data_IF_630019074994
#
_entry.id   IF_630019074994
#
_cell.length_a   1.000
_cell.length_b   1.000
_cell.length_c   1.000
_cell.angle_alpha   90.00
_cell.angle_beta   90.00
_cell.angle_gamma   90.00
#
_symmetry.space_group_name_H-M   'P 1'
#
loop_
_entity.id
_entity.type
_entity.pdbx_description
1 polymer ?
#
# COMPACT_ATOMS: atom_id res chain seq x y z
N UNK A 1 -57.56 4.57 -5.95
CA UNK A 1 -56.42 5.22 -6.50
C UNK A 1 -55.82 5.61 -5.64
N UNK A 2 -54.61 5.30 -4.67
CA UNK A 2 -53.95 5.78 -4.10
C UNK A 2 -52.32 5.50 -5.05
N UNK A 3 -51.23 6.68 -5.31
CA UNK A 3 -50.08 5.94 -6.44
C UNK A 3 -49.28 6.02 -5.01
N UNK A 4 -48.93 5.04 -5.11
CA UNK A 4 -47.04 5.11 -4.28
C UNK A 4 -45.87 5.43 -5.08
N UNK A 5 -45.54 6.61 -4.55
CA UNK A 5 -43.77 7.50 -4.34
C UNK A 5 -43.01 6.87 -4.06
N UNK A 6 -42.38 6.15 -4.81
CA UNK A 6 -41.03 5.54 -4.85
C UNK A 6 -40.22 6.43 -4.48
N UNK A 7 -39.65 6.46 -3.24
CA UNK A 7 -38.68 7.24 -3.21
C UNK A 7 -37.35 6.41 -3.74
N UNK A 8 -36.65 6.35 -4.67
CA UNK A 8 -35.19 5.81 -4.95
C UNK A 8 -34.36 6.31 -3.86
N UNK A 9 -33.46 5.54 -3.02
CA UNK A 9 -32.36 6.35 -2.43
C UNK A 9 -31.10 6.91 -3.22
N UNK A 10 -30.64 8.47 -3.27
CA UNK A 10 -30.36 8.84 -4.08
C UNK A 10 -28.61 8.02 -3.83
N UNK A 11 -27.75 6.99 -4.50
CA UNK A 11 -26.65 6.68 -4.58
C UNK A 11 -25.41 8.06 -3.90
N UNK A 12 -24.71 7.51 -3.41
CA UNK A 12 -23.88 8.74 -2.41
C UNK A 12 -22.82 9.07 -3.19
N UNK A 13 -22.56 10.54 -3.71
CA UNK A 13 -21.66 10.88 -4.72
C UNK A 13 -19.96 10.13 -4.94
N UNK A 14 -20.37 9.42 -3.65
CA UNK A 14 -18.52 8.42 -3.34
C UNK A 14 -18.50 7.05 -4.26
N UNK A 15 -19.67 6.59 -4.76
CA UNK A 15 -20.07 5.54 -5.44
C UNK A 15 -20.24 5.48 -7.39
N UNK A 16 -19.45 6.70 -7.72
CA UNK A 16 -19.81 7.78 -9.07
C UNK A 16 -18.15 7.59 -9.40
N UNK A 17 -17.38 7.49 -8.33
CA UNK A 17 -15.55 7.89 -8.19
C UNK A 17 -14.73 6.56 -8.62
N UNK A 18 -15.82 5.43 -8.21
CA UNK A 18 -14.33 4.25 -8.84
C UNK A 18 -14.66 4.06 -10.42
N UNK A 19 -13.89 4.44 -11.07
CA UNK A 19 -13.66 4.40 -12.35
C UNK A 19 -12.77 3.30 -12.77
N UNK A 20 -13.55 2.41 -13.49
CA UNK A 20 -13.25 1.16 -14.61
C UNK A 20 -11.44 1.39 -14.87
N UNK A 21 -10.61 0.35 -14.19
CA UNK A 21 -9.18 0.10 -14.73
C UNK A 21 -9.15 -0.29 -16.39
N UNK A 22 -9.25 1.29 -16.92
CA UNK A 22 -8.40 1.40 -17.90
C UNK A 22 -7.07 1.92 -17.99
N UNK A 23 -6.66 2.09 -17.39
CA UNK A 23 -5.35 2.67 -17.03
C UNK A 23 -4.01 2.00 -17.85
N UNK A 24 -4.36 0.82 -18.08
CA UNK A 24 -3.67 -0.17 -18.79
C UNK A 24 -3.09 -0.49 -19.89
N UNK A 25 -3.62 0.83 -20.80
CA UNK A 25 -3.33 0.67 -22.19
C UNK A 25 -2.70 1.87 -23.02
N UNK A 26 -2.20 2.76 -22.15
CA UNK A 26 -0.76 3.78 -22.39
C UNK A 26 0.13 3.59 -21.33
N UNK A 27 1.18 2.47 -21.82
CA UNK A 27 2.50 2.46 -21.06
C UNK A 27 3.08 3.76 -21.49
N UNK A 28 3.30 4.93 -21.17
CA UNK A 28 4.46 5.60 -21.29
C UNK A 28 6.01 4.83 -21.46
N UNK A 29 6.36 5.05 -22.84
CA UNK A 29 7.83 4.56 -23.73
C UNK A 29 8.72 4.60 -22.74
N UNK A 30 9.12 3.38 -22.42
CA UNK A 30 9.99 3.00 -21.28
C UNK A 30 11.77 3.29 -21.95
N UNK A 31 11.42 4.14 -22.54
CA UNK A 31 13.16 4.34 -22.92
C UNK A 31 13.75 5.48 -22.70
N UNK A 32 13.33 5.89 -21.32
CA UNK A 32 14.30 7.35 -20.52
C UNK A 32 14.22 6.44 -19.14
N UNK A 33 16.10 6.05 -19.34
CA UNK A 33 16.38 5.48 -18.33
C UNK A 33 17.04 6.68 -17.67
N UNK A 34 16.89 7.73 -16.86
CA UNK A 34 17.70 8.67 -16.21
C UNK A 34 18.20 8.30 -14.77
N UNK A 35 19.52 7.96 -14.85
CA UNK A 35 20.16 7.51 -13.64
C UNK A 35 20.14 7.82 -12.45
N UNK A 36 19.21 8.65 -12.39
CA UNK A 36 19.29 9.84 -11.62
C UNK A 36 17.49 10.19 -10.79
N UNK A 37 16.64 9.20 -11.47
CA UNK A 37 15.64 9.30 -11.23
C UNK A 37 15.25 7.89 -11.10
N UNK A 38 14.96 6.97 -10.63
CA UNK A 38 14.73 5.88 -10.60
C UNK A 38 13.44 5.31 -10.25
N UNK A 39 12.26 6.23 -10.71
CA UNK A 39 10.71 5.74 -9.69
C UNK A 39 9.74 5.81 -10.97
N UNK A 40 9.76 4.70 -11.41
CA UNK A 40 8.06 4.87 -11.97
C UNK A 40 7.14 5.04 -11.38
N UNK A 41 6.60 5.93 -10.37
CA UNK A 41 5.26 6.37 -10.36
C UNK A 41 4.17 6.72 -11.69
N UNK A 42 3.72 5.26 -11.34
CA UNK A 42 2.31 5.16 -12.09
C UNK A 42 1.67 6.87 -11.46
N UNK A 43 0.85 7.53 -12.25
CA UNK A 43 0.56 8.89 -11.64
C UNK A 43 -0.71 8.59 -10.91
N UNK A 44 -0.40 8.61 -9.52
CA UNK A 44 -1.67 8.69 -8.59
C UNK A 44 -3.37 8.85 -9.19
N UNK A 45 -4.08 7.86 -9.21
CA UNK A 45 -5.62 8.20 -9.29
C UNK A 45 -6.25 9.18 -8.84
N UNK A 46 -7.25 10.35 -9.23
CA UNK A 46 -7.68 11.16 -8.51
C UNK A 46 -8.42 11.08 -7.38
N UNK A 47 -8.37 9.96 -7.34
CA UNK A 47 -9.00 9.71 -5.80
C UNK A 47 -7.46 9.25 -4.34
N UNK A 48 -6.79 9.07 -4.97
CA UNK A 48 -5.43 9.36 -3.84
C UNK A 48 -5.60 10.37 -3.94
N UNK A 49 -5.19 11.37 -4.89
CA UNK A 49 -5.29 12.99 -4.75
C UNK A 49 -6.02 13.68 -3.50
N UNK A 50 -7.15 13.19 -3.85
CA UNK A 50 -8.33 13.57 -3.32
C UNK A 50 -7.98 13.61 -1.27
N UNK A 51 -7.25 11.86 -1.10
CA UNK A 51 -7.13 11.61 -0.19
C UNK A 51 -6.36 12.41 0.68
N UNK A 52 -5.39 12.69 0.02
CA UNK A 52 -3.72 13.68 0.64
C UNK A 52 -4.41 14.92 0.99
N UNK A 53 -5.42 15.59 0.04
CA UNK A 53 -5.72 17.23 0.38
C UNK A 53 -6.54 17.37 1.61
N UNK A 54 -7.26 16.18 2.62
CA UNK A 54 -8.43 15.98 3.49
C UNK A 54 -7.71 16.12 4.78
N UNK A 55 -6.63 15.69 4.36
CA UNK A 55 -5.28 15.99 5.88
C UNK A 55 -4.77 17.14 6.39
N UNK A 56 -5.18 17.94 5.25
CA UNK A 56 -4.51 19.65 5.20
C UNK A 56 -5.35 20.54 6.76
N UNK A 57 -6.31 19.99 7.02
CA UNK A 57 -7.40 20.88 7.76
C UNK A 57 -7.46 20.57 9.36
N UNK A 58 -6.41 19.43 10.00
CA UNK A 58 -6.65 19.14 11.46
C UNK A 58 -5.62 20.22 12.04
N UNK A 59 -5.89 21.01 12.94
CA UNK A 59 -5.18 21.75 13.96
C UNK A 59 -4.71 21.22 14.95
N UNK A 60 -4.73 19.94 15.28
CA UNK A 60 -4.14 19.51 16.48
C UNK A 60 -2.65 18.66 15.35
N UNK A 61 -1.61 18.17 16.10
CA UNK A 61 -0.25 17.43 16.15
C UNK A 61 -1.09 15.88 16.23
N UNK A 62 -1.76 15.53 14.80
CA UNK A 62 -2.18 14.71 14.54
C UNK A 62 -0.81 13.82 14.47
N UNK A 63 -0.40 12.76 15.23
CA UNK A 63 0.82 11.91 14.19
C UNK A 63 0.97 11.83 13.03
N UNK A 64 2.40 11.82 12.73
CA UNK A 64 2.72 11.25 11.52
C UNK A 64 1.75 10.15 10.94
N UNK A 65 1.69 10.16 9.89
CA UNK A 65 0.46 8.81 8.93
C UNK A 65 2.17 7.90 8.45
N UNK A 66 2.08 6.88 8.79
CA UNK A 66 2.89 5.82 8.04
C UNK A 66 2.41 4.82 6.95
N UNK A 67 3.39 4.75 6.05
CA UNK A 67 3.54 4.18 4.84
C UNK A 67 4.02 2.68 4.48
N UNK A 68 3.48 1.70 4.00
CA UNK A 68 3.71 0.47 3.56
C UNK A 68 3.64 -0.15 2.96
N UNK A 69 4.36 -1.08 2.19
CA UNK A 69 4.00 -2.01 0.85
C UNK A 69 3.48 -3.17 1.44
N UNK A 70 2.65 -3.75 0.37
CA UNK A 70 2.27 -5.26 0.57
C UNK A 70 3.06 -5.74 -0.59
N UNK A 71 4.13 -6.07 -0.99
CA UNK A 71 5.16 -6.41 -2.18
C UNK A 71 4.97 -7.75 -2.46
N UNK A 72 4.16 -8.07 -3.72
CA UNK A 72 4.03 -9.41 -4.25
C UNK A 72 4.85 -9.94 -5.07
N UNK A 73 5.56 -10.95 -5.84
CA UNK A 73 6.32 -11.60 -6.47
C UNK A 73 5.87 -11.12 -7.56
N UNK A 74 4.27 -10.98 -8.27
CA UNK A 74 3.68 -10.39 -9.41
C UNK A 74 2.53 -10.17 -9.16
N UNK A 75 1.90 -9.04 -9.80
CA UNK A 75 0.11 -8.95 -10.62
C UNK A 75 -0.10 -8.56 -11.92
N UNK A 76 -0.43 -9.46 -12.28
CA UNK A 76 -2.20 -9.78 -11.34
C UNK A 76 -1.65 -11.48 -10.72
N UNK A 77 -2.03 -11.97 -9.75
CA UNK A 77 -1.87 -13.72 -9.54
C UNK A 77 -0.68 -14.14 -9.34
N UNK A 78 -0.92 -12.83 -7.65
CA UNK A 78 0.69 -12.94 -7.00
C UNK A 78 0.43 -14.88 -6.35
N UNK A 79 2.32 -15.24 -5.89
CA UNK A 79 1.86 -16.50 -5.27
C UNK A 79 2.84 -16.09 -4.33
N UNK A 80 3.49 -15.38 -3.97
CA UNK A 80 4.62 -15.18 -2.73
C UNK A 80 4.29 -13.23 -2.16
N UNK A 81 4.34 -13.07 -0.73
CA UNK A 81 4.43 -11.66 -0.17
C UNK A 81 6.23 -11.59 0.55
N UNK A 82 6.52 -10.56 -0.08
CA UNK A 82 7.66 -9.91 0.79
C UNK A 82 7.22 -10.03 2.17
N UNK A 83 7.93 -10.48 2.98
CA UNK A 83 7.75 -10.36 4.21
C UNK A 83 8.99 -10.18 5.17
N UNK A 84 9.03 -8.84 6.01
CA UNK A 84 10.10 -8.04 6.45
C UNK A 84 10.26 -8.19 7.95
N UNK A 85 11.57 -8.89 8.61
CA UNK A 85 11.65 -8.94 10.24
C UNK A 85 11.95 -7.96 11.02
N UNK A 86 11.31 -7.60 12.34
CA UNK A 86 11.78 -6.11 12.58
C UNK A 86 13.71 -6.62 13.59
N UNK A 87 14.81 -5.44 13.34
CA UNK A 87 16.07 -5.81 13.96
C UNK A 87 15.32 -4.44 15.38
N UNK A 88 14.92 -3.66 16.07
CA UNK A 88 14.66 -3.29 16.43
C UNK A 88 13.01 -2.43 16.95
N UNK A 89 12.40 -1.94 17.83
CA UNK A 89 12.72 -2.05 19.02
C UNK A 89 12.84 -3.41 19.94
N UNK A 90 13.32 -3.93 20.49
CA UNK A 90 13.49 -5.09 21.34
C UNK A 90 12.21 -6.07 21.62
N UNK A 91 11.55 -5.53 22.27
CA UNK A 91 10.07 -5.68 22.12
C UNK A 91 9.15 -6.52 21.13
N UNK A 92 9.59 -5.82 19.69
CA UNK A 92 8.98 -6.06 18.56
C UNK A 92 10.01 -7.06 17.40
N UNK A 93 11.09 -7.11 18.20
CA UNK A 93 12.53 -7.98 17.37
C UNK A 93 12.02 -9.22 16.91
N UNK A 94 12.16 -9.58 15.62
CA UNK A 94 11.85 -10.56 14.98
C UNK A 94 10.07 -10.67 14.87
N UNK A 95 9.78 -9.99 15.07
CA UNK A 95 7.69 -9.23 13.98
C UNK A 95 8.31 -9.55 13.19
N UNK A 96 7.15 -9.83 12.12
CA UNK A 96 7.20 -9.55 10.86
C UNK A 96 6.56 -7.94 10.23
N UNK A 97 6.39 -7.52 9.76
CA UNK A 97 5.90 -6.15 9.61
C UNK A 97 6.06 -5.98 7.64
N UNK A 98 4.96 -5.03 7.27
CA UNK A 98 5.13 -4.82 6.15
C UNK A 98 6.25 -3.39 5.62
N UNK A 99 7.31 -3.61 5.13
CA UNK A 99 8.17 -2.83 5.11
C UNK A 99 7.84 -1.23 4.40
N UNK A 100 7.82 -0.60 5.24
CA UNK A 100 7.71 1.28 5.20
C UNK A 100 8.29 1.68 6.20
N UNK A 101 7.73 3.26 6.67
CA UNK A 101 7.98 3.62 7.25
C UNK A 101 6.91 5.44 7.75
N UNK A 102 7.58 6.28 7.97
CA UNK A 102 6.98 7.43 8.77
C UNK A 102 6.50 8.22 7.46
N UNK A 103 5.67 8.80 6.97
CA UNK A 103 5.51 9.90 6.62
C UNK A 103 6.43 11.54 7.02
N UNK A 104 6.81 11.70 5.92
CA UNK A 104 7.79 13.44 6.64
C UNK A 104 6.88 15.07 6.42
N UNK A 105 7.74 15.48 7.53
CA UNK A 105 5.90 16.78 7.37
C UNK A 105 6.35 17.35 6.61
N UNK A 106 5.07 17.70 5.58
CA UNK A 106 4.68 18.41 4.20
C UNK A 106 5.06 17.19 3.08
N UNK A 107 5.52 15.76 3.09
CA UNK A 107 5.55 14.91 2.57
C UNK A 107 4.13 14.32 1.84
N UNK A 108 4.24 14.00 0.56
CA UNK A 108 3.20 12.81 -0.22
C UNK A 108 3.54 11.82 0.26
N UNK A 109 1.86 11.05 0.83
CA UNK A 109 2.29 9.69 0.82
C UNK A 109 2.85 8.61 0.73
N UNK A 110 2.82 9.10 -0.89
CA UNK A 110 3.79 8.08 -2.02
C UNK A 110 5.11 8.03 -2.26
N UNK A 111 5.13 9.29 -1.80
CA UNK A 111 6.99 9.65 -1.95
C UNK A 111 7.07 9.30 -0.78
N UNK A 112 6.60 9.44 0.21
CA UNK A 112 7.68 8.83 1.37
C UNK A 112 7.78 7.46 1.56
N UNK A 113 6.64 6.23 0.47
CA UNK A 113 6.53 5.09 0.65
C UNK A 113 8.14 4.87 -0.48
N UNK A 114 8.26 5.41 -1.40
CA UNK A 114 9.38 5.40 -2.50
C UNK A 114 10.54 5.51 -1.41
N UNK A 115 10.63 6.65 -0.95
CA UNK A 115 11.91 7.13 0.23
C UNK A 115 12.24 5.99 1.03
N UNK A 116 11.09 5.25 1.89
CA UNK A 116 11.35 4.30 3.20
C UNK A 116 11.81 3.09 2.68
N UNK A 117 11.15 2.92 1.12
CA UNK A 117 11.35 1.37 0.49
C UNK A 117 12.81 1.91 -0.03
N UNK A 118 13.21 2.55 -0.45
CA UNK A 118 14.45 2.96 -0.84
C UNK A 118 15.60 2.82 0.34
N UNK A 119 15.24 3.25 1.26
CA UNK A 119 16.36 3.41 2.62
C UNK A 119 16.17 2.03 3.03
N UNK A 120 15.49 1.50 3.13
CA UNK A 120 15.01 -0.16 3.76
C UNK A 120 15.68 -1.32 3.01
N UNK A 121 15.42 -0.71 1.56
CA UNK A 121 15.57 -2.38 0.67
C UNK A 121 15.99 -1.85 -0.76
N UNK A 122 16.45 -0.66 -0.83
CA UNK A 122 17.48 -0.27 -2.07
C UNK A 122 16.92 -0.49 -3.29
N UNK A 123 15.55 -0.54 -3.08
CA UNK A 123 14.87 -1.24 -4.32
C UNK A 123 13.79 -0.17 -4.89
N UNK A 124 13.38 -0.19 -6.51
CA UNK A 124 12.35 0.64 -6.92
C UNK A 124 11.15 -0.36 -7.08
N UNK A 125 9.92 -0.09 -6.81
CA UNK A 125 8.39 -0.48 -6.86
C UNK A 125 7.74 0.20 -8.38
N UNK A 126 6.88 -1.10 -8.39
CA UNK A 126 5.52 -0.64 -9.25
C UNK A 126 4.33 -0.78 -8.50
N UNK A 127 3.63 0.59 -8.54
CA UNK A 127 2.64 0.72 -6.85
C UNK A 127 1.21 0.38 -8.05
N UNK A 128 0.59 -0.76 -7.05
CA UNK A 128 -0.97 -0.90 -7.79
C UNK A 128 -1.50 0.14 -6.81
N UNK A 129 -2.93 -0.61 -7.06
CA UNK A 129 -4.17 0.08 -5.76
C UNK A 129 -3.54 -0.24 -4.67
N UNK A 130 -4.28 0.96 -3.09
CA UNK A 130 -4.55 1.00 -2.31
C UNK A 130 -4.90 -0.45 -1.72
N UNK A 131 -4.37 -0.63 -0.38
CA UNK A 131 -5.39 -1.58 0.30
C UNK A 131 -6.28 -0.61 1.56
N UNK A 132 -7.34 -0.87 1.45
CA UNK A 132 -8.13 -0.22 2.11
C UNK A 132 -8.92 -0.62 3.48
N UNK A 133 -9.33 -0.44 4.59
CA UNK A 133 -9.98 -0.80 4.77
C UNK A 133 -11.48 -1.24 4.15
N UNK A 134 -12.48 -2.00 4.83
CA UNK A 134 -13.83 -2.18 3.82
C UNK A 134 -14.55 -1.07 4.36
N UNK A 135 -14.45 0.77 4.86
CA UNK A 135 -15.04 1.65 4.92
C UNK A 135 -14.60 2.55 3.78
N UNK A 136 -13.23 1.98 3.46
CA UNK A 136 -12.71 2.46 1.96
C UNK A 136 -11.51 3.58 2.59
N UNK A 137 -11.22 3.98 4.46
CA UNK A 137 -10.00 4.51 4.74
C UNK A 137 -8.42 3.37 5.10
N UNK A 138 -7.38 4.52 5.47
CA UNK A 138 -6.42 4.06 6.22
C UNK A 138 -6.59 3.07 6.96
N UNK A 139 -5.97 2.48 7.15
CA UNK A 139 -6.06 1.64 8.40
C UNK A 139 -5.47 2.07 9.46
N UNK A 140 -6.04 1.74 10.72
CA UNK A 140 -5.44 2.54 12.29
C UNK A 140 -4.74 1.68 12.79
N UNK A 141 -3.56 2.17 13.15
CA UNK A 141 -2.68 1.86 13.89
C UNK A 141 -2.57 1.90 15.37
N UNK A 142 -1.57 1.50 15.76
CA UNK A 142 -1.05 2.07 17.22
C UNK A 142 -0.97 3.97 17.35
N UNK A 143 -1.10 4.20 18.41
CA UNK A 143 -1.36 5.60 18.95
C UNK A 143 -2.06 6.39 18.10
N UNK A 144 -3.19 6.11 17.84
CA UNK A 144 -4.13 7.19 16.80
C UNK A 144 -3.14 7.02 15.45
N UNK A 145 -2.29 6.52 15.00
CA UNK A 145 -1.81 7.03 13.46
C UNK A 145 -2.71 6.14 12.50
N UNK A 146 -2.50 6.94 11.67
CA UNK A 146 -2.55 6.03 10.14
C UNK A 146 -1.71 4.83 9.39
N UNK A 147 -1.86 4.07 9.09
CA UNK A 147 -1.29 3.20 7.76
C UNK A 147 -2.03 3.53 6.39
N UNK A 148 -1.50 3.90 5.80
CA UNK A 148 -1.43 4.04 3.94
C UNK A 148 -1.00 2.62 3.41
N UNK A 149 -1.43 1.94 3.04
CA UNK A 149 -0.74 0.54 2.61
C UNK A 149 -0.91 0.66 0.90
N UNK A 150 -0.16 -0.22 0.15
CA UNK A 150 -0.10 -0.40 -1.29
C UNK A 150 0.29 -1.61 -2.20
N UNK A 151 -0.93 -2.33 -2.72
CA UNK A 151 -0.09 -3.24 -3.37
C UNK A 151 0.63 -2.74 -4.68
N UNK A 152 2.34 -3.77 -4.48
CA UNK A 152 2.88 -3.40 -5.14
C UNK A 152 3.77 -4.71 -5.40
N UNK A 153 4.98 -4.35 -6.63
CA UNK A 153 5.73 -5.41 -7.18
C UNK A 153 7.31 -4.70 -7.09
N UNK A 154 8.01 -5.72 -7.45
CA UNK A 154 9.46 -4.94 -7.63
C UNK A 154 9.50 -4.47 -9.02
N UNK A 155 10.33 -3.17 -9.22
CA UNK A 155 10.47 -2.94 -10.81
C UNK A 155 11.64 -3.84 -11.40
N UNK A 156 12.16 -4.50 -10.88
CA UNK A 156 12.71 -5.42 -11.14
C UNK A 156 13.08 -6.68 -10.70
N UNK A 157 12.12 -7.88 -11.04
CA UNK A 157 12.12 -8.72 -10.51
C UNK A 157 13.35 -10.16 -10.07
N UNK A 158 14.26 -9.34 -10.77
CA UNK A 158 15.40 -9.98 -10.73
C UNK A 158 16.35 -9.84 -9.56
N UNK A 159 15.68 -8.38 -9.30
CA UNK A 159 16.47 -8.07 -8.08
C UNK A 159 16.82 -8.69 -6.65
N UNK A 160 18.00 -9.12 -6.46
CA UNK A 160 18.29 -9.50 -5.39
C UNK A 160 18.33 -8.71 -3.74
N UNK A 161 16.68 -9.05 -2.94
CA UNK A 161 16.60 -7.70 -1.67
C UNK A 161 17.75 -8.26 -0.43
N UNK A 162 18.48 -7.53 0.47
CA UNK A 162 19.51 -7.26 1.19
C UNK A 162 18.67 -6.54 2.80
N UNK A 163 18.48 -7.05 3.85
CA UNK A 163 17.69 -6.59 4.65
C UNK A 163 19.02 -5.39 5.16
N UNK A 164 18.38 -4.35 5.36
CA UNK A 164 18.91 -2.58 5.72
C UNK A 164 18.75 -3.21 6.97
N UNK A 165 19.46 -1.97 7.97
CA UNK A 165 19.45 -1.95 9.43
C UNK A 165 18.10 -2.29 10.20
N UNK A 166 16.94 -1.34 9.62
CA UNK A 166 15.81 -2.08 10.38
C UNK A 166 15.54 -3.36 10.34
N UNK A 167 16.14 -4.21 9.43
CA UNK A 167 15.31 -5.81 8.91
C UNK A 167 16.32 -6.82 9.53
N UNK A 168 15.67 -7.93 10.27
CA UNK A 168 16.75 -9.05 10.69
C UNK A 168 16.45 -9.86 9.28
N UNK A 169 15.96 -10.13 8.63
CA UNK A 169 15.36 -10.99 7.23
C UNK A 169 14.07 -10.16 6.53
N UNK A 170 14.71 -10.49 5.13
CA UNK A 170 13.75 -10.25 3.95
C UNK A 170 13.20 -11.68 3.07
N UNK A 171 11.75 -12.09 3.40
CA UNK A 171 11.33 -13.39 3.41
C UNK A 171 10.34 -13.30 2.11
N UNK A 172 10.80 -14.00 1.14
CA UNK A 172 9.79 -14.40 -0.25
C UNK A 172 8.57 -15.33 0.80
N UNK A 173 7.67 -15.22 1.41
CA UNK A 173 6.71 -16.35 1.68
C UNK A 173 5.20 -17.00 1.02
N UNK A 174 5.26 -17.94 0.62
CA UNK A 174 4.06 -18.12 -0.11
C UNK A 174 2.82 -17.89 0.46
N UNK A 175 1.89 -17.56 -0.41
CA UNK A 175 0.25 -16.96 0.19
C UNK A 175 -0.15 -17.46 1.25
N UNK A 176 -0.42 -19.20 1.20
CA UNK A 176 -1.04 -19.39 2.13
C UNK A 176 0.03 -19.75 3.57
N UNK A 177 0.97 -19.63 3.80
CA UNK A 177 1.95 -19.69 4.76
C UNK A 177 2.31 -17.79 5.52
N UNK A 178 1.91 -17.19 4.78
CA UNK A 178 2.04 -15.72 5.39
C UNK A 178 1.26 -15.32 6.57
N UNK A 179 0.13 -16.00 6.48
CA UNK A 179 -0.80 -15.82 8.31
C UNK A 179 -0.41 -16.66 8.80
N UNK A 180 0.73 -17.98 8.72
CA UNK A 180 1.76 -18.49 10.09
C UNK A 180 2.84 -17.52 10.63
N UNK A 181 3.47 -16.70 9.88
CA UNK A 181 4.25 -15.93 10.36
C UNK A 181 4.04 -14.96 11.77
N UNK A 182 4.89 -14.77 12.90
CA UNK A 182 4.92 -13.95 14.05
C UNK A 182 4.62 -12.32 13.79
N UNK A 183 3.13 -11.88 13.07
CA UNK A 183 3.56 -10.77 12.54
C UNK A 183 2.78 -9.59 13.28
N UNK A 184 3.54 -8.34 13.88
CA UNK A 184 2.94 -6.86 14.66
C UNK A 184 1.63 -7.27 14.59
N UNK A 185 0.64 -7.47 15.65
CA UNK A 185 -0.77 -7.77 15.57
C UNK A 185 -1.76 -6.81 14.57
N UNK A 186 -0.79 -5.35 14.51
CA UNK A 186 -1.59 -4.46 13.76
C UNK A 186 -1.71 -4.87 12.35
N UNK A 187 -0.59 -4.82 12.21
CA UNK A 187 -0.49 -5.34 10.30
C UNK A 187 -1.21 -6.59 9.44
N UNK A 188 -1.72 -7.42 10.77
CA UNK A 188 -2.15 -8.65 10.28
C UNK A 188 -3.23 -8.43 9.38
N UNK A 189 -4.75 -7.76 10.15
CA UNK A 189 -5.72 -7.71 9.61
C UNK A 189 -5.29 -6.65 7.70
N UNK A 190 -4.10 -5.90 7.41
CA UNK A 190 -4.05 -5.31 6.40
C UNK A 190 -3.53 -6.42 5.67
N UNK A 191 -2.30 -6.89 6.06
CA UNK A 191 -1.92 -7.99 5.39
C UNK A 191 -3.07 -9.20 4.80
N UNK A 192 -3.75 -9.47 5.84
CA UNK A 192 -4.92 -10.64 5.11
C UNK A 192 -5.67 -9.52 3.98
N UNK A 193 -5.91 -8.74 4.20
CA UNK A 193 -6.88 -7.69 3.32
C UNK A 193 -6.21 -7.57 1.96
N UNK A 194 -5.19 -7.22 2.04
CA UNK A 194 -4.25 -7.22 0.78
C UNK A 194 -3.99 -8.27 0.29
N UNK A 195 -3.68 -9.74 0.65
CA UNK A 195 -3.62 -10.81 0.36
C UNK A 195 -5.55 -11.25 -0.57
N UNK A 196 -6.25 -11.29 0.25
CA UNK A 196 -7.73 -11.16 -0.63
C UNK A 196 -7.74 -10.35 -1.41
N UNK A 197 -7.55 -8.99 -1.66
CA UNK A 197 -7.88 -8.04 -2.97
C UNK A 197 -6.61 -8.54 -4.05
N UNK A 198 -5.95 -9.11 -3.86
CA UNK A 198 -4.98 -9.38 -5.01
C UNK A 198 -4.87 -10.73 -5.62
N UNK A 199 -4.93 -11.96 -4.43
CA UNK A 199 -5.24 -13.16 -4.58
C UNK A 199 -7.00 -13.45 -5.69
N UNK A 200 -8.08 -12.74 -5.22
CA UNK A 200 -8.76 -13.03 -5.38
C UNK A 200 -9.10 -12.03 -7.15
N UNK A 201 -8.65 -12.84 -8.19
CA UNK A 201 -8.60 -12.27 -9.21
C UNK A 201 -9.94 -12.00 -9.88
N UNK A 202 -10.48 -10.85 -9.41
CA UNK A 202 -11.85 -10.33 -10.09
C UNK A 202 -11.16 -9.81 -11.14
N UNK A 203 -11.33 -10.38 -12.10
CA UNK A 203 -11.53 -10.40 -13.95
C UNK A 203 -12.82 -9.38 -14.06
N UNK A 204 -12.87 -8.40 -14.03
CA UNK A 204 -13.76 -7.32 -14.52
C UNK A 204 -13.82 -7.24 -16.07
#
# INVERSE_FOLDING_TARGET
MERATGIEPALSAWEAEVLPLNYAREAPDTNRYDRHNSFIIAAPSAAVQSMTSRLKGVTSPSPRPVVAAAIFDRLPHPTALLCASRSYPEDLRGLFELPGGKVEEGEDPLRGLVREIDEELGCALRIAEPVLTPEGKWWPILNGRLMAVWGCTLADPTQTLTPGASHLELRWTPLDEVMDLPWIPADLPIVQAAINQFSSGKSM
#
